data_IF_428911737903
#
_entry.id   IF_428911737903
#
_cell.length_a   1.000
_cell.length_b   1.000
_cell.length_c   1.000
_cell.angle_alpha   90.00
_cell.angle_beta   90.00
_cell.angle_gamma   90.00
#
_symmetry.space_group_name_H-M   'P 1'
#
loop_
_entity.id
_entity.type
_entity.pdbx_description
1 polymer ?
#
# COMPACT_ATOMS: atom_id res chain seq x y z
N UNK A 1 22.85 17.64 -26.22
CA UNK A 1 23.41 17.74 -24.63
C UNK A 1 22.36 19.58 -24.61
N UNK A 2 22.91 20.23 -25.71
CA UNK A 2 22.09 21.47 -25.87
C UNK A 2 20.80 21.79 -25.76
N UNK A 3 20.02 20.28 -26.73
CA UNK A 3 18.72 19.75 -26.98
C UNK A 3 17.92 19.66 -25.23
N UNK A 4 18.44 18.79 -24.84
CA UNK A 4 17.81 18.57 -23.22
C UNK A 4 17.99 19.07 -22.55
N UNK A 5 18.58 20.12 -22.48
CA UNK A 5 19.36 21.69 -21.63
C UNK A 5 17.74 21.90 -21.92
N UNK A 6 17.38 22.85 -23.11
CA UNK A 6 16.48 23.71 -23.08
C UNK A 6 14.92 23.31 -22.98
N UNK A 7 14.96 21.61 -23.11
CA UNK A 7 13.88 20.81 -23.32
C UNK A 7 13.57 20.93 -21.19
N UNK A 8 14.22 20.85 -20.43
CA UNK A 8 14.41 20.70 -18.97
C UNK A 8 13.85 22.31 -18.41
N UNK A 9 14.49 22.84 -19.02
CA UNK A 9 14.53 24.69 -18.74
C UNK A 9 13.21 25.53 -18.87
N UNK A 10 12.63 24.66 -20.20
CA UNK A 10 11.41 24.95 -20.56
C UNK A 10 10.22 24.68 -19.29
N UNK A 11 10.29 23.41 -19.02
CA UNK A 11 9.37 22.86 -17.52
C UNK A 11 9.99 22.65 -16.42
N UNK A 12 11.14 23.53 -16.26
CA UNK A 12 11.67 23.45 -14.54
C UNK A 12 10.78 24.01 -13.62
N UNK A 13 9.99 23.69 -12.63
CA UNK A 13 10.64 22.58 -11.77
C UNK A 13 9.80 21.18 -12.33
N UNK A 14 10.78 19.72 -12.63
CA UNK A 14 10.42 18.64 -13.38
C UNK A 14 9.42 17.75 -12.43
N UNK A 15 8.40 17.37 -12.36
CA UNK A 15 7.38 16.91 -11.67
C UNK A 15 8.43 15.26 -12.09
N UNK A 16 8.25 14.25 -11.76
CA UNK A 16 8.83 12.59 -11.79
C UNK A 16 8.63 12.00 -13.13
N UNK A 17 6.95 11.93 -13.62
CA UNK A 17 6.82 11.70 -14.51
C UNK A 17 7.55 12.49 -16.23
N UNK A 18 7.33 13.71 -15.47
CA UNK A 18 8.43 14.80 -16.38
C UNK A 18 9.94 14.02 -16.50
N UNK A 19 10.60 14.25 -15.67
CA UNK A 19 11.92 13.96 -15.96
C UNK A 19 12.06 12.47 -16.14
N UNK A 20 11.36 11.11 -16.07
CA UNK A 20 11.29 10.01 -16.67
C UNK A 20 11.01 10.17 -18.30
N UNK A 21 10.04 11.10 -18.93
CA UNK A 21 9.79 11.31 -20.33
C UNK A 21 10.98 11.71 -20.50
N UNK A 22 11.75 12.80 -19.91
CA UNK A 22 13.07 13.63 -21.20
C UNK A 22 14.09 12.45 -20.82
N UNK A 23 14.40 11.81 -19.67
CA UNK A 23 15.20 10.31 -20.08
C UNK A 23 14.99 9.85 -20.98
N UNK A 24 13.43 9.45 -21.44
CA UNK A 24 13.27 8.43 -22.40
C UNK A 24 13.49 9.22 -23.51
N UNK A 25 12.79 10.32 -23.52
CA UNK A 25 12.98 11.29 -24.79
C UNK A 25 14.44 11.24 -26.01
N UNK A 26 14.75 11.59 -24.88
CA UNK A 26 16.88 11.72 -24.67
C UNK A 26 17.43 10.43 -25.09
N UNK A 27 16.82 9.88 -24.59
CA UNK A 27 18.11 8.43 -24.41
C UNK A 27 19.13 8.53 -22.94
N UNK A 28 18.93 9.17 -22.36
CA UNK A 28 20.07 9.03 -21.25
C UNK A 28 19.03 8.60 -19.74
N UNK A 29 19.99 8.75 -18.93
CA UNK A 29 19.85 7.86 -18.01
C UNK A 29 18.94 9.06 -17.03
N UNK A 30 17.83 8.37 -16.10
CA UNK A 30 17.58 9.26 -15.28
C UNK A 30 18.20 10.54 -14.19
N UNK A 31 19.14 9.96 -13.70
CA UNK A 31 19.50 10.71 -12.90
C UNK A 31 20.60 11.51 -13.48
N UNK A 32 20.68 11.52 -15.00
CA UNK A 32 21.02 12.72 -15.48
C UNK A 32 20.73 13.86 -15.84
N UNK A 33 19.19 13.63 -15.74
CA UNK A 33 17.51 14.93 -16.06
C UNK A 33 18.18 15.13 -14.70
N UNK A 34 18.39 14.82 -13.66
CA UNK A 34 18.21 15.21 -12.07
C UNK A 34 19.46 16.24 -11.62
N UNK A 35 20.10 15.46 -12.59
CA UNK A 35 21.48 16.91 -12.22
C UNK A 35 21.85 17.89 -12.98
N UNK A 36 21.32 17.72 -14.41
CA UNK A 36 21.16 18.71 -15.35
C UNK A 36 20.32 19.64 -14.42
N UNK A 37 18.69 19.23 -14.26
CA UNK A 37 17.79 20.27 -13.47
C UNK A 37 18.88 20.93 -12.29
N UNK A 38 19.23 20.12 -11.68
CA UNK A 38 20.18 20.86 -10.37
C UNK A 38 21.22 21.95 -11.18
N UNK A 39 22.19 21.75 -12.09
CA UNK A 39 22.94 22.41 -12.69
C UNK A 39 22.68 23.62 -13.18
N UNK A 40 21.22 24.02 -13.87
CA UNK A 40 20.66 24.83 -14.53
C UNK A 40 19.94 25.64 -13.22
N UNK A 41 19.60 25.05 -11.83
CA UNK A 41 18.24 25.72 -10.96
C UNK A 41 19.94 26.38 -9.84
N UNK A 42 21.16 26.15 -10.34
CA UNK A 42 22.23 26.25 -8.98
C UNK A 42 23.18 27.09 -9.64
N UNK A 43 23.92 26.79 -10.96
CA UNK A 43 25.24 27.35 -11.32
C UNK A 43 26.43 26.46 -11.29
N UNK A 44 25.66 25.49 -10.50
CA UNK A 44 27.07 24.77 -9.74
C UNK A 44 27.47 23.22 -11.17
N UNK A 45 28.79 23.25 -10.94
CA UNK A 45 29.41 22.41 -11.98
C UNK A 45 28.46 20.78 -10.93
N UNK A 46 28.24 19.78 -12.05
CA UNK A 46 28.24 18.13 -11.60
C UNK A 46 29.09 17.53 -10.63
N UNK A 47 30.58 17.99 -10.16
CA UNK A 47 31.03 17.75 -9.36
C UNK A 47 30.53 18.38 -7.90
N UNK A 48 30.49 19.74 -7.94
CA UNK A 48 30.33 20.45 -6.91
C UNK A 48 28.66 20.17 -6.44
N UNK A 49 27.86 18.98 -7.51
CA UNK A 49 26.42 18.71 -6.74
C UNK A 49 26.72 17.57 -6.60
N UNK A 50 27.73 16.83 -6.61
CA UNK A 50 27.62 15.45 -6.44
C UNK A 50 28.61 15.01 -4.84
N UNK A 51 29.71 16.21 -4.53
CA UNK A 51 29.98 16.45 -3.28
C UNK A 51 29.08 17.13 -2.76
N UNK A 52 28.14 18.14 -3.10
CA UNK A 52 27.52 18.83 -2.27
C UNK A 52 26.26 17.65 -1.08
N UNK A 53 25.56 16.64 -2.35
CA UNK A 53 24.65 16.01 -1.61
C UNK A 53 25.63 15.05 -0.66
N UNK A 54 26.46 14.90 -0.96
CA UNK A 54 26.83 13.38 0.16
C UNK A 54 27.31 14.24 1.39
N UNK A 55 28.14 15.32 1.52
CA UNK A 55 27.85 16.85 2.51
C UNK A 55 26.45 16.66 3.51
N UNK A 56 25.09 16.40 3.04
CA UNK A 56 24.00 16.63 2.91
C UNK A 56 24.00 14.81 3.74
N UNK A 57 24.07 13.87 2.95
CA UNK A 57 24.17 12.58 3.97
C UNK A 57 25.20 12.32 5.26
N UNK A 58 26.15 13.41 5.18
CA UNK A 58 27.29 12.71 6.47
C UNK A 58 27.07 12.86 7.41
N UNK A 59 26.07 13.34 8.17
CA UNK A 59 25.09 13.62 9.64
C UNK A 59 24.52 12.26 9.52
N UNK A 60 23.63 11.74 8.39
CA UNK A 60 23.01 10.74 8.31
C UNK A 60 23.56 9.52 8.21
N UNK A 61 24.61 9.13 7.82
CA UNK A 61 25.68 8.05 7.69
C UNK A 61 26.56 8.31 9.37
N UNK A 62 26.86 9.50 9.78
CA UNK A 62 27.43 9.09 11.60
C UNK A 62 25.97 8.80 11.83
N UNK A 63 25.16 8.83 12.32
CA UNK A 63 23.79 8.16 12.76
C UNK A 63 23.35 6.69 12.27
N UNK A 64 23.89 6.66 11.58
CA UNK A 64 23.92 5.21 11.14
C UNK A 64 25.17 4.01 11.90
N UNK A 65 26.20 4.94 11.68
CA UNK A 65 27.62 4.12 12.55
C UNK A 65 27.31 4.06 14.12
N UNK A 66 26.86 5.48 14.51
CA UNK A 66 26.53 5.47 15.96
C UNK A 66 25.36 4.08 16.55
N UNK A 67 24.40 4.55 15.35
CA UNK A 67 23.11 3.11 15.63
C UNK A 67 23.80 1.60 15.99
N UNK A 68 24.62 1.47 14.67
CA UNK A 68 25.11 0.07 14.97
C UNK A 68 26.24 -0.29 15.79
N UNK A 69 26.81 0.59 15.43
CA UNK A 69 27.98 0.22 16.68
C UNK A 69 27.89 -0.12 18.03
N UNK A 70 26.92 1.19 19.09
CA UNK A 70 27.03 1.39 20.24
C UNK A 70 25.92 2.40 20.68
N UNK A 71 24.82 2.62 19.78
CA UNK A 71 23.54 3.31 19.96
C UNK A 71 22.62 2.60 20.87
N UNK A 72 21.63 3.42 21.64
CA UNK A 72 20.46 2.81 22.10
C UNK A 72 19.18 4.02 22.05
N UNK A 73 18.43 3.25 21.68
CA UNK A 73 17.12 4.02 21.62
C UNK A 73 16.05 3.77 22.15
N UNK A 74 15.45 4.75 22.79
CA UNK A 74 14.39 3.90 24.00
C UNK A 74 13.38 3.40 23.49
N UNK A 75 13.08 3.60 22.35
CA UNK A 75 12.64 2.49 21.50
C UNK A 75 12.13 1.28 20.99
N UNK A 76 13.73 1.22 20.34
CA UNK A 76 14.21 0.19 19.61
C UNK A 76 15.59 -0.54 20.59
N UNK A 77 16.04 -0.07 21.67
CA UNK A 77 16.83 -0.75 21.97
C UNK A 77 18.72 -0.25 21.74
N UNK A 78 18.99 -1.54 21.57
CA UNK A 78 20.49 -1.70 21.32
C UNK A 78 20.11 -3.03 19.90
N UNK A 79 19.08 -3.00 19.27
CA UNK A 79 18.25 -3.86 18.70
C UNK A 79 19.80 -4.01 17.04
N UNK A 80 20.09 -2.89 16.58
CA UNK A 80 20.81 -2.94 15.69
C UNK A 80 21.97 -3.30 16.31
N UNK A 81 23.01 -2.75 16.94
CA UNK A 81 24.24 -3.40 17.24
C UNK A 81 24.29 -4.85 17.60
N UNK A 82 22.89 -5.63 18.37
CA UNK A 82 23.10 -6.34 18.48
C UNK A 82 22.76 -7.51 16.80
N UNK A 83 21.68 -6.99 16.33
CA UNK A 83 21.88 -7.63 14.85
C UNK A 83 23.19 -7.23 14.03
N UNK A 84 24.02 -6.12 14.36
CA UNK A 84 25.43 -6.33 13.71
C UNK A 84 26.73 -6.98 14.17
N UNK A 85 26.44 -7.84 15.60
CA UNK A 85 27.06 -8.58 16.29
C UNK A 85 27.19 -10.13 15.94
N UNK A 86 25.85 -10.55 15.13
CA UNK A 86 25.61 -11.91 14.90
C UNK A 86 26.76 -12.11 13.65
N UNK A 87 26.98 -12.93 13.97
CA UNK A 87 28.07 -13.84 12.30
C UNK A 87 26.87 -14.53 11.01
N UNK A 88 28.06 -14.24 10.06
CA UNK A 88 26.99 -14.94 8.68
C UNK A 88 25.37 -13.98 8.52
N UNK A 89 25.36 -14.36 7.18
CA UNK A 89 23.67 -13.99 7.23
C UNK A 89 22.62 -13.51 8.37
N UNK A 90 22.48 -12.39 8.74
CA UNK A 90 21.16 -11.57 9.38
C UNK A 90 19.88 -12.16 8.90
N UNK A 91 19.28 -11.86 8.47
CA UNK A 91 17.79 -12.01 7.98
C UNK A 91 17.41 -12.36 7.00
N UNK A 92 18.46 -12.41 5.62
CA UNK A 92 18.13 -13.13 4.33
C UNK A 92 19.41 -13.19 3.61
N UNK A 93 19.48 -14.20 2.59
CA UNK A 93 20.84 -14.97 2.37
C UNK A 93 21.32 -14.02 1.41
N UNK A 94 20.63 -12.79 0.68
CA UNK A 94 21.44 -11.74 0.49
C UNK A 94 21.85 -10.43 0.54
N UNK A 95 23.44 -10.72 0.83
CA UNK A 95 23.86 -9.75 1.83
C UNK A 95 23.82 -8.62 1.43
N UNK A 96 23.66 -7.67 0.11
CA UNK A 96 23.30 -6.54 0.01
C UNK A 96 22.04 -5.72 0.47
N UNK A 97 20.93 -6.55 0.57
CA UNK A 97 19.66 -6.37 0.96
C UNK A 97 19.99 -6.71 2.65
N UNK A 98 20.27 -7.22 3.17
CA UNK A 98 20.77 -7.84 4.58
C UNK A 98 21.44 -6.65 5.11
N UNK A 99 22.73 -5.94 4.46
CA UNK A 99 23.28 -4.95 5.04
C UNK A 99 22.70 -3.75 4.54
N UNK A 100 21.41 -3.56 3.96
CA UNK A 100 20.73 -2.09 3.95
C UNK A 100 19.33 -2.03 4.57
N UNK A 101 19.19 -3.49 4.98
CA UNK A 101 17.87 -3.92 6.60
C UNK A 101 19.06 -3.30 7.87
N UNK A 102 20.38 -3.52 8.00
CA UNK A 102 21.08 -3.74 8.90
C UNK A 102 21.30 -2.00 9.22
N UNK A 103 21.90 -0.95 8.13
CA UNK A 103 21.99 -0.25 8.42
C UNK A 103 20.58 0.97 8.22
N UNK A 104 19.80 0.89 7.54
CA UNK A 104 18.76 1.21 7.94
C UNK A 104 18.15 1.27 9.40
N UNK A 105 18.18 0.01 10.24
CA UNK A 105 17.74 -0.02 11.48
C UNK A 105 18.93 0.76 12.31
N UNK A 106 19.98 0.30 11.94
CA UNK A 106 21.30 1.71 12.60
C UNK A 106 21.09 2.91 12.81
N UNK A 107 20.36 3.58 11.23
CA UNK A 107 19.72 4.62 11.15
C UNK A 107 18.55 5.43 11.92
N UNK A 108 17.80 4.19 12.34
CA UNK A 108 16.86 4.47 13.24
C UNK A 108 17.50 4.54 14.90
N UNK A 109 18.44 3.94 15.01
CA UNK A 109 18.64 3.89 16.26
C UNK A 109 19.23 5.54 16.16
N UNK A 110 20.16 6.01 15.44
CA UNK A 110 21.07 6.65 15.65
C UNK A 110 20.76 7.78 15.35
N UNK A 111 18.63 8.14 15.06
CA UNK A 111 17.96 9.17 14.94
C UNK A 111 17.55 9.30 16.27
N UNK A 112 17.37 8.84 17.19
CA UNK A 112 17.12 8.87 18.47
C UNK A 112 18.40 9.18 19.83
N UNK A 113 19.67 8.70 18.96
CA UNK A 113 20.99 9.62 19.82
C UNK A 113 21.46 10.76 19.49
N UNK A 114 21.61 10.86 17.87
CA UNK A 114 22.03 12.61 17.67
C UNK A 114 21.00 12.87 16.55
N UNK A 115 19.96 12.24 16.57
CA UNK A 115 19.01 12.83 15.23
C UNK A 115 19.24 12.57 13.77
N UNK A 116 18.58 12.73 13.18
CA UNK A 116 18.75 12.55 11.52
C UNK A 116 18.36 14.01 10.72
N UNK A 117 19.14 14.43 9.63
CA UNK A 117 18.59 15.55 9.05
C UNK A 117 17.63 14.95 7.83
N UNK A 118 16.05 15.80 8.09
CA UNK A 118 15.09 15.01 7.51
C UNK A 118 14.93 15.53 5.74
N UNK A 119 14.45 14.33 5.10
CA UNK A 119 14.23 14.57 3.66
C UNK A 119 13.07 14.93 3.77
N UNK A 120 11.84 13.78 3.73
CA UNK A 120 10.14 14.44 3.97
C UNK A 120 10.26 14.32 5.62
N UNK A 121 10.66 13.66 6.43
CA UNK A 121 10.88 13.79 8.07
C UNK A 121 12.22 12.78 8.57
N UNK A 122 12.07 12.65 9.65
CA UNK A 122 13.57 11.66 10.09
C UNK A 122 13.06 9.79 9.98
N UNK A 123 11.86 9.38 9.49
CA UNK A 123 11.86 7.95 8.99
C UNK A 123 12.15 7.64 7.40
N UNK A 124 12.37 8.26 6.65
CA UNK A 124 12.42 8.50 5.10
C UNK A 124 14.39 9.07 5.12
N UNK A 125 14.54 9.52 5.39
CA UNK A 125 16.00 9.56 5.91
C UNK A 125 16.85 8.15 6.46
N UNK A 126 16.22 7.42 7.53
CA UNK A 126 16.15 6.31 7.82
C UNK A 126 16.67 4.63 6.58
N UNK A 127 15.62 4.53 5.63
CA UNK A 127 16.18 3.96 4.62
C UNK A 127 17.21 4.22 3.33
N UNK A 128 17.29 5.87 3.05
CA UNK A 128 17.95 6.00 2.18
C UNK A 128 19.18 6.41 2.73
N UNK A 129 19.95 6.38 3.87
CA UNK A 129 21.13 6.56 4.72
C UNK A 129 21.38 4.74 4.76
N UNK A 130 20.48 4.26 5.23
CA UNK A 130 20.59 2.66 5.11
C UNK A 130 21.35 1.92 3.81
N UNK A 131 20.67 2.21 2.62
CA UNK A 131 20.79 2.05 1.67
C UNK A 131 21.98 2.54 0.81
N UNK A 132 22.66 3.85 0.85
CA UNK A 132 23.52 4.21 0.71
C UNK A 132 24.80 3.48 1.25
N UNK A 133 24.54 3.57 2.55
CA UNK A 133 25.74 2.95 3.73
C UNK A 133 26.12 1.18 2.92
N UNK A 134 24.92 0.80 3.04
CA UNK A 134 24.80 -0.84 2.01
C UNK A 134 25.68 -0.61 0.90
N UNK A 135 25.52 0.39 -0.13
CA UNK A 135 26.89 0.36 -1.38
C UNK A 135 27.82 1.18 -0.93
N UNK A 136 28.42 1.57 -0.15
CA UNK A 136 29.50 1.95 0.41
C UNK A 136 30.19 0.68 1.14
N UNK A 137 29.40 0.20 1.41
CA UNK A 137 30.33 -1.23 2.06
C UNK A 137 30.16 -2.56 1.21
N UNK A 138 29.47 -2.52 0.11
CA UNK A 138 29.45 -3.47 -0.59
C UNK A 138 30.79 -2.98 -2.14
N UNK A 139 31.23 -1.66 -1.85
CA UNK A 139 32.34 -1.17 -2.90
C UNK A 139 32.00 -0.69 -4.49
N UNK A 140 30.67 -0.14 -4.22
CA UNK A 140 30.25 0.65 -5.27
C UNK A 140 31.14 2.04 -5.03
N UNK A 141 31.23 2.39 -6.72
CA UNK A 141 32.31 3.52 -6.31
C UNK A 141 31.50 4.94 -6.05
N UNK A 142 32.72 5.93 -5.77
CA UNK A 142 32.12 7.16 -5.08
C UNK A 142 30.93 7.79 -5.91
N UNK A 143 31.25 7.66 -7.38
CA UNK A 143 30.36 8.80 -8.73
C UNK A 143 28.93 7.34 -8.19
N UNK A 144 28.50 6.46 -8.20
CA UNK A 144 27.70 5.89 -8.47
C UNK A 144 26.32 6.35 -7.35
N UNK A 145 27.37 6.40 -6.15
CA UNK A 145 26.94 6.10 -4.64
C UNK A 145 25.78 7.90 -4.63
N UNK A 146 26.96 8.92 -5.11
CA UNK A 146 26.64 10.81 -5.20
C UNK A 146 25.33 10.21 -5.97
N UNK A 147 25.53 9.77 -7.25
CA UNK A 147 24.34 9.61 -8.62
C UNK A 147 23.22 8.76 -7.56
N UNK A 148 23.61 7.90 -7.00
CA UNK A 148 22.09 7.33 -6.17
C UNK A 148 21.60 7.87 -5.63
N UNK A 149 22.06 8.95 -4.69
CA UNK A 149 21.97 9.60 -3.02
C UNK A 149 21.02 10.70 -4.43
N UNK A 150 21.74 11.50 -5.04
CA UNK A 150 20.91 12.42 -6.05
C UNK A 150 19.61 12.23 -6.30
N UNK A 151 19.33 11.13 -7.04
CA UNK A 151 17.95 10.38 -7.32
C UNK A 151 17.12 10.41 -6.40
N UNK A 152 17.41 9.74 -5.02
CA UNK A 152 16.90 9.33 -3.73
C UNK A 152 16.25 10.71 -3.13
N UNK A 153 17.67 11.85 -3.13
CA UNK A 153 17.16 13.44 -2.72
C UNK A 153 16.21 14.57 -3.25
N UNK A 154 16.25 13.78 -4.95
CA UNK A 154 14.97 14.30 -5.81
C UNK A 154 13.38 13.64 -5.68
N UNK A 155 13.47 12.56 -5.53
CA UNK A 155 12.53 11.89 -5.66
C UNK A 155 11.80 12.19 -4.20
N UNK A 156 12.51 12.10 -2.78
CA UNK A 156 12.24 12.35 -1.73
C UNK A 156 11.71 14.10 -0.97
N UNK A 157 12.53 14.77 -2.15
CA UNK A 157 11.99 15.94 -2.02
C UNK A 157 10.63 16.49 -2.48
N UNK A 158 10.17 15.47 -3.12
CA UNK A 158 8.45 15.85 -3.69
C UNK A 158 7.76 14.97 -2.30
N UNK A 159 7.92 14.37 -1.97
CA UNK A 159 7.02 13.63 -0.80
C UNK A 159 7.27 14.70 0.52
N UNK A 160 8.34 15.12 0.80
CA UNK A 160 8.64 16.48 1.53
C UNK A 160 7.80 17.41 1.72
N UNK A 161 7.15 17.89 0.37
CA UNK A 161 6.45 19.00 0.28
C UNK A 161 4.84 18.39 -0.04
N UNK A 162 4.70 17.05 0.27
CA UNK A 162 3.25 16.66 -0.13
C UNK A 162 2.61 16.06 1.39
N UNK A 163 4.17 15.82 2.03
CA UNK A 163 3.82 15.32 3.83
C UNK A 163 3.16 16.23 4.42
N UNK A 164 2.03 16.70 4.91
CA UNK A 164 1.43 17.85 5.60
C UNK A 164 1.09 17.49 6.81
N UNK A 165 0.52 16.62 7.30
CA UNK A 165 0.33 16.14 8.41
C UNK A 165 1.12 14.65 8.99
N UNK A 166 0.30 13.65 9.90
CA UNK A 166 1.16 12.14 10.58
C UNK A 166 0.78 11.09 9.75
N UNK A 167 1.95 10.58 8.76
CA UNK A 167 1.80 9.33 8.08
C UNK A 167 2.88 8.72 7.56
N UNK A 168 3.31 7.83 7.30
CA UNK A 168 4.46 7.18 7.08
C UNK A 168 4.32 6.86 5.28
N UNK A 169 3.18 6.99 4.86
CA UNK A 169 2.54 6.84 3.35
C UNK A 169 3.20 7.83 2.70
N UNK A 170 3.82 9.39 3.14
CA UNK A 170 5.03 10.20 2.94
C UNK A 170 6.12 10.45 3.33
N UNK A 171 6.49 9.40 4.19
CA UNK A 171 7.84 9.67 4.58
C UNK A 171 8.59 7.99 5.05
N UNK A 172 8.58 7.53 6.59
CA UNK A 172 9.24 6.83 6.16
C UNK A 172 8.75 4.72 5.11
N UNK A 173 7.29 4.78 5.07
CA UNK A 173 7.29 3.53 4.32
C UNK A 173 7.08 4.21 3.00
N UNK A 174 6.24 5.13 1.95
CA UNK A 174 5.86 5.49 1.02
C UNK A 174 7.10 5.94 0.26
N UNK A 175 7.29 7.36 0.64
CA UNK A 175 8.57 8.05 0.34
C UNK A 175 10.43 6.90 0.25
N UNK A 176 10.50 6.45 1.06
CA UNK A 176 11.58 5.32 1.57
C UNK A 176 11.05 4.15 0.36
N UNK A 177 10.22 3.78 0.19
CA UNK A 177 10.12 2.38 -0.77
C UNK A 177 9.84 3.11 -2.01
N UNK A 178 9.32 4.04 -2.48
CA UNK A 178 9.49 4.62 -3.85
C UNK A 178 11.09 5.11 -4.17
N UNK A 179 11.60 6.69 -3.13
CA UNK A 179 13.33 6.46 -3.50
C UNK A 179 13.89 5.15 -3.56
N UNK A 180 13.79 4.49 -3.03
CA UNK A 180 14.65 2.85 -3.30
C UNK A 180 14.42 1.76 -4.34
N UNK A 181 13.17 2.42 -4.76
CA UNK A 181 13.06 1.20 -5.64
C UNK A 181 13.43 1.88 -6.66
N UNK A 182 13.80 3.35 -7.20
CA UNK A 182 14.33 4.24 -7.87
C UNK A 182 15.91 3.95 -8.15
N UNK A 183 16.18 3.72 -6.81
CA UNK A 183 17.44 3.50 -6.44
C UNK A 183 17.95 2.03 -7.01
N UNK A 184 17.30 1.29 -6.69
CA UNK A 184 17.03 -0.02 -7.51
C UNK A 184 17.68 -0.46 -8.64
N UNK A 185 16.59 0.50 -9.57
CA UNK A 185 16.41 -0.18 -10.80
C UNK A 185 17.34 0.87 -11.17
N UNK A 186 18.00 1.81 -10.86
CA UNK A 186 19.30 2.95 -11.41
C UNK A 186 20.52 2.06 -11.01
N UNK A 187 20.68 1.53 -10.41
CA UNK A 187 22.06 0.70 -9.89
C UNK A 187 21.83 -0.87 -10.56
N UNK A 188 20.80 -0.93 -11.07
CA UNK A 188 20.47 -2.37 -11.75
C UNK A 188 20.49 -2.29 -13.42
N UNK A 189 20.75 -1.36 -13.47
CA UNK A 189 20.74 -0.44 -14.96
C UNK A 189 19.15 -0.57 -15.81
N UNK A 190 18.49 -0.53 -15.33
CA UNK A 190 17.20 -0.22 -16.79
C UNK A 190 16.33 0.87 -16.61
N UNK A 191 15.82 0.53 -17.48
CA UNK A 191 15.29 1.53 -18.01
C UNK A 191 14.35 3.26 -17.43
N UNK A 192 14.25 4.32 -18.01
CA UNK A 192 13.21 4.60 -17.17
C UNK A 192 11.89 4.64 -16.98
N UNK A 193 11.25 4.01 -18.04
CA UNK A 193 9.86 3.49 -17.93
C UNK A 193 10.15 2.24 -16.58
N UNK A 194 11.13 1.22 -16.61
CA UNK A 194 11.13 0.17 -15.53
C UNK A 194 11.10 0.90 -14.22
N UNK A 195 12.14 1.93 -14.21
CA UNK A 195 12.27 3.22 -12.68
C UNK A 195 10.57 3.57 -12.62
N UNK A 196 9.53 4.10 -13.55
CA UNK A 196 8.25 4.71 -13.44
C UNK A 196 7.71 3.46 -12.82
N UNK A 197 7.45 2.51 -13.04
CA UNK A 197 6.70 1.21 -13.39
C UNK A 197 6.86 0.91 -11.69
N UNK A 198 8.56 0.51 -11.12
CA UNK A 198 8.81 -0.10 -9.92
C UNK A 198 8.18 1.41 -8.70
N UNK A 199 8.39 2.19 -8.87
CA UNK A 199 7.77 3.20 -7.88
C UNK A 199 6.62 3.16 -7.82
N UNK A 200 5.76 3.28 -8.67
CA UNK A 200 4.28 2.71 -8.76
C UNK A 200 4.06 1.92 -7.62
N UNK A 201 4.64 0.74 -8.16
CA UNK A 201 4.36 -0.32 -7.46
C UNK A 201 5.04 -0.76 -5.71
N UNK A 202 5.80 0.40 -5.39
CA UNK A 202 6.97 0.01 -4.26
C UNK A 202 5.95 1.28 -3.58
N UNK A 203 5.16 2.16 -3.93
CA UNK A 203 4.31 3.07 -3.28
C UNK A 203 3.09 2.66 -3.47
N UNK A 204 2.76 1.64 -3.69
CA UNK A 204 0.77 1.13 -3.47
C UNK A 204 0.65 0.35 -2.59
N UNK A 205 1.43 -0.36 -1.66
CA UNK A 205 0.52 -0.99 -0.64
C UNK A 205 0.77 0.08 0.45
N UNK A 206 1.70 1.07 0.50
CA UNK A 206 2.02 2.52 1.51
C UNK A 206 1.10 3.52 1.93
N UNK A 207 0.17 3.23 0.38
CA UNK A 207 -0.93 4.56 0.58
C UNK A 207 -1.78 4.54 2.17
N UNK A 208 -1.90 5.54 2.68
CA UNK A 208 -2.96 6.18 4.18
C UNK A 208 -2.81 4.74 5.08
N UNK A 209 -0.91 4.86 5.43
CA UNK A 209 -0.04 4.61 6.32
C UNK A 209 0.02 5.10 7.81
N UNK A 210 -0.11 5.39 8.67
CA UNK A 210 -0.43 6.38 9.75
C UNK A 210 1.00 6.38 10.59
N UNK A 211 1.79 7.38 10.96
CA UNK A 211 2.92 7.44 11.56
C UNK A 211 2.82 7.13 13.20
N UNK A 212 1.89 8.10 13.83
CA UNK A 212 1.94 8.60 15.07
C UNK A 212 2.10 7.83 16.10
N UNK A 213 1.43 6.86 16.18
CA UNK A 213 1.35 5.66 17.33
C UNK A 213 2.59 4.70 17.09
N UNK A 214 3.12 4.69 16.01
CA UNK A 214 4.86 3.95 16.25
C UNK A 214 5.64 4.20 16.23
N UNK A 215 6.06 5.72 16.29
CA UNK A 215 6.96 6.49 16.86
C UNK A 215 7.12 6.92 18.19
N UNK A 216 5.82 6.14 19.22
CA UNK A 216 5.86 6.08 21.17
C UNK A 216 5.77 4.38 21.60
N UNK A 217 5.39 3.83 20.21
CA UNK A 217 5.47 2.36 20.89
C UNK A 217 6.92 1.80 20.61
N UNK A 218 7.16 0.77 21.57
CA UNK A 218 8.50 -0.23 21.25
C UNK A 218 8.17 -0.30 20.08
N UNK A 219 9.62 -0.53 19.44
CA UNK A 219 9.64 -1.54 17.89
C UNK A 219 9.11 -1.55 16.77
N UNK A 220 7.76 -0.86 17.15
CA UNK A 220 6.72 -0.78 15.64
C UNK A 220 7.59 0.20 14.42
N UNK A 221 8.30 0.85 14.43
CA UNK A 221 8.93 1.12 13.61
C UNK A 221 9.68 0.64 12.55
N UNK A 222 10.44 -0.75 12.96
CA UNK A 222 11.39 -1.55 12.75
C UNK A 222 11.09 -2.02 11.25
N UNK A 223 10.21 -2.82 11.47
CA UNK A 223 9.63 -3.15 10.17
C UNK A 223 8.99 -2.81 8.85
N UNK A 224 8.18 -1.61 9.81
CA UNK A 224 7.59 -0.71 8.58
C UNK A 224 8.89 0.45 7.76
N UNK A 225 9.97 0.60 8.55
CA UNK A 225 10.65 1.65 7.58
C UNK A 225 12.15 0.88 7.31
N UNK A 226 12.04 -0.59 7.54
CA UNK A 226 13.08 -1.71 7.01
C UNK A 226 11.83 -2.67 5.95
N UNK A 227 10.48 -2.25 5.84
CA UNK A 227 9.62 -2.46 5.00
C UNK A 227 9.98 -2.17 3.30
N UNK A 228 10.36 -0.72 3.95
CA UNK A 228 10.79 0.31 2.59
C UNK A 228 11.76 -0.15 1.52
N UNK A 229 13.05 -0.53 2.27
CA UNK A 229 13.85 -1.44 1.47
C UNK A 229 13.47 -2.93 0.99
N UNK A 230 12.94 -3.43 1.57
CA UNK A 230 12.18 -4.64 0.93
C UNK A 230 11.11 -4.42 -0.39
N UNK A 231 10.13 -3.61 0.02
CA UNK A 231 9.14 -3.39 -1.03
C UNK A 231 10.10 -2.38 -2.26
N UNK A 232 10.80 -1.45 -2.18
CA UNK A 232 11.73 -0.72 -3.16
C UNK A 232 12.18 -1.80 -3.74
N UNK A 233 13.84 -2.87 -3.15
CA UNK A 233 14.30 -3.58 -3.81
C UNK A 233 13.25 -4.53 -4.75
N UNK A 234 12.35 -4.98 -4.17
CA UNK A 234 11.64 -6.13 -5.02
C UNK A 234 10.78 -5.66 -5.96
N UNK A 235 10.20 -4.31 -5.82
CA UNK A 235 9.53 -3.64 -7.39
C UNK A 235 10.44 -3.28 -8.04
N UNK A 236 12.08 -2.63 -7.63
CA UNK A 236 13.04 -2.56 -8.81
C UNK A 236 13.46 -4.03 -9.73
N UNK A 237 13.58 -4.74 -8.61
CA UNK A 237 14.06 -6.19 -9.25
C UNK A 237 12.97 -6.85 -9.87
N UNK A 238 11.46 -6.95 -9.79
CA UNK A 238 10.43 -7.51 -10.54
C UNK A 238 10.06 -6.53 -11.96
N UNK A 239 10.62 -5.56 -11.89
CA UNK A 239 10.20 -4.48 -13.30
C UNK A 239 11.30 -4.92 -14.19
N UNK A 240 12.29 -5.05 -13.47
CA UNK A 240 13.85 -5.27 -14.68
C UNK A 240 13.65 -6.69 -14.65
N UNK A 241 12.98 -8.03 -14.23
CA UNK A 241 12.86 -9.46 -14.69
C UNK A 241 11.85 -9.54 -15.33
N UNK A 242 10.90 -8.92 -15.93
CA UNK A 242 9.45 -9.18 -16.22
C UNK A 242 9.01 -7.90 -16.99
N UNK A 243 8.34 -8.78 -18.25
CA UNK A 243 7.57 -7.77 -18.88
C UNK A 243 6.00 -7.59 -17.89
N UNK A 244 5.52 -6.29 -17.34
CA UNK A 244 4.49 -5.90 -16.52
C UNK A 244 3.76 -4.89 -16.86
N UNK A 245 2.55 -5.09 -17.46
CA UNK A 245 1.63 -4.00 -17.38
C UNK A 245 1.70 -3.17 -16.20
N UNK A 246 1.94 -1.46 -15.95
CA UNK A 246 1.70 -0.36 -14.83
C UNK A 246 1.61 0.75 -15.87
N UNK A 247 0.20 0.87 -15.69
CA UNK A 247 0.12 2.23 -16.58
C UNK A 247 -0.68 3.44 -15.77
N UNK A 248 -0.62 2.99 -14.56
CA UNK A 248 -0.57 4.38 -14.20
C UNK A 248 0.74 4.95 -13.51
N UNK A 249 0.84 6.78 -14.49
CA UNK A 249 1.65 7.36 -13.83
C UNK A 249 2.30 7.63 -12.33
N UNK A 250 3.49 7.56 -12.54
CA UNK A 250 3.82 7.74 -11.05
C UNK A 250 3.41 9.54 -10.18
N UNK A 251 2.99 10.33 -11.03
CA UNK A 251 2.63 11.85 -10.64
C UNK A 251 1.31 11.44 -9.99
N UNK A 252 0.51 10.51 -10.80
CA UNK A 252 -1.25 10.61 -10.16
C UNK A 252 -0.70 9.22 -8.93
N UNK A 253 -0.12 9.06 -8.85
CA UNK A 253 -0.22 7.88 -7.34
C UNK A 253 0.75 8.84 -6.15
N UNK A 254 1.74 10.04 -6.40
CA UNK A 254 1.91 11.00 -5.67
C UNK A 254 0.84 11.62 -4.86
N UNK A 255 0.29 12.09 -6.11
CA UNK A 255 -0.86 13.00 -5.82
C UNK A 255 -2.25 12.36 -4.68
N UNK A 256 -2.45 11.16 -5.57
CA UNK A 256 -3.58 10.28 -4.23
C UNK A 256 -2.71 10.18 -3.35
N UNK A 257 -1.72 10.00 -3.01
CA UNK A 257 -0.90 9.62 -1.83
C UNK A 257 -0.70 10.91 -0.92
N UNK A 258 -0.88 11.79 -1.47
CA UNK A 258 -0.56 13.08 -0.67
C UNK A 258 -2.00 13.75 0.11
N UNK A 259 -2.89 13.62 -1.37
CA UNK A 259 -4.66 13.83 -0.47
C UNK A 259 -5.27 12.57 0.39
N UNK A 260 -4.49 11.52 0.15
CA UNK A 260 -4.89 10.36 1.42
C UNK A 260 -3.90 10.29 2.70
N UNK A 261 -3.14 11.19 2.64
CA UNK A 261 -2.23 11.68 3.75
C UNK A 261 -3.07 12.44 4.64
N UNK A 262 -3.49 13.69 4.12
CA UNK A 262 -4.56 14.44 4.63
C UNK A 262 -5.61 13.60 5.15
N UNK A 263 -6.52 12.83 4.77
CA UNK A 263 -7.94 12.05 4.96
C UNK A 263 -7.06 11.01 6.41
N UNK A 264 -5.97 10.57 6.30
CA UNK A 264 -4.89 9.39 7.12
C UNK A 264 -5.17 10.12 8.45
N UNK A 265 -4.86 11.73 8.35
CA UNK A 265 -4.49 12.12 9.54
C UNK A 265 -5.68 12.89 10.40
N UNK A 266 -7.17 13.27 9.52
CA UNK A 266 -8.11 13.10 10.33
C UNK A 266 -9.06 11.83 10.49
N UNK A 267 -9.17 11.10 9.99
CA UNK A 267 -9.78 9.55 10.21
C UNK A 267 -8.83 8.44 10.52
N UNK A 268 -7.73 8.28 10.15
CA UNK A 268 -7.20 7.02 10.72
C UNK A 268 -6.50 7.01 12.09
N UNK A 269 -5.17 7.71 11.76
CA UNK A 269 -4.58 8.14 13.27
C UNK A 269 -5.14 8.19 14.15
N UNK A 270 -6.62 8.86 14.60
CA UNK A 270 -6.67 9.10 15.36
C UNK A 270 -7.50 7.60 16.15
N UNK A 271 -7.88 6.72 15.47
CA UNK A 271 -8.02 5.77 15.97
C UNK A 271 -7.13 4.63 16.80
N UNK A 272 -5.87 4.29 15.32
CA UNK A 272 -4.37 3.94 15.61
C UNK A 272 -4.33 4.78 17.31
N UNK A 273 -4.61 6.03 17.28
CA UNK A 273 -3.73 5.94 18.71
C UNK A 273 -4.69 5.64 19.74
N UNK A 274 -5.89 5.62 19.65
CA UNK A 274 -6.70 5.86 20.76
C UNK A 274 -6.37 3.84 20.90
N UNK A 275 -6.03 3.37 20.25
CA UNK A 275 -5.54 1.76 20.69
C UNK A 275 -4.21 1.61 21.41
N UNK A 276 -3.22 2.13 20.42
CA UNK A 276 -2.16 2.47 20.67
C UNK A 276 -1.04 3.11 21.62
N UNK A 277 -2.02 4.59 22.63
CA UNK A 277 -1.72 5.03 23.68
C UNK A 277 -1.38 4.17 24.75
N UNK A 278 -2.07 3.08 25.05
CA UNK A 278 -1.84 2.19 26.59
C UNK A 278 -0.48 1.94 26.49
N UNK A 279 0.39 1.58 25.19
CA UNK A 279 2.00 1.20 25.28
C UNK A 279 2.67 2.29 24.60
N UNK A 280 2.18 3.60 24.96
CA UNK A 280 3.46 4.94 24.66
C UNK A 280 4.76 4.40 25.43
N UNK A 281 5.56 4.03 25.28
CA UNK A 281 6.88 4.96 26.32
C UNK A 281 6.88 6.94 26.67
N UNK A 282 6.75 6.49 28.02
CA UNK A 282 6.74 7.68 28.85
C UNK A 282 8.26 7.60 29.66
N UNK A 283 8.71 9.33 29.61
CA UNK A 283 9.81 9.33 30.18
C UNK A 283 9.37 9.96 31.96
N UNK A 284 9.66 9.17 32.93
CA UNK A 284 8.85 9.57 34.41
C UNK A 284 9.23 11.15 34.41
N UNK A 285 10.86 12.02 34.25
CA UNK A 285 10.74 13.44 34.26
C UNK A 285 10.07 14.23 33.52
N UNK A 286 9.41 13.78 32.25
CA UNK A 286 8.27 14.28 31.47
C UNK A 286 6.53 14.28 32.29
N UNK A 287 6.65 13.10 32.75
CA UNK A 287 5.39 12.73 33.34
C UNK A 287 5.30 13.24 34.81
N UNK A 288 6.06 13.97 35.38
CA UNK A 288 5.98 14.38 36.80
C UNK A 288 5.56 15.69 36.58
N UNK A 289 5.67 16.47 35.53
CA UNK A 289 5.29 17.97 34.99
C UNK A 289 3.61 17.66 34.45
N UNK A 290 3.31 16.64 34.44
CA UNK A 290 1.51 16.16 34.02
C UNK A 290 0.99 16.19 35.15
N UNK A 291 0.29 17.03 34.99
CA UNK A 291 -1.09 17.08 36.72
C UNK A 291 -1.91 15.94 36.45
N UNK A 292 -2.18 15.75 37.83
CA UNK A 292 -2.61 14.32 38.49
C UNK A 292 -3.85 13.93 37.99
N UNK A 293 -5.03 15.04 37.73
CA UNK A 293 -6.35 14.88 36.83
C UNK A 293 -6.04 14.53 35.47
N UNK A 294 -4.56 15.07 34.45
CA UNK A 294 -4.71 14.05 33.27
C UNK A 294 -4.35 13.04 33.21
N UNK A 295 -3.67 12.52 34.12
CA UNK A 295 -3.16 11.32 34.36
C UNK A 295 -4.05 10.31 34.69
N UNK A 296 -4.86 10.57 35.70
CA UNK A 296 -6.27 9.96 36.22
C UNK A 296 -7.13 9.38 34.80
N UNK A 297 -6.97 10.67 34.09
CA UNK A 297 -8.55 10.42 32.92
C UNK A 297 -7.31 9.87 32.03
N UNK A 298 -5.98 9.85 31.72
CA UNK A 298 -5.43 8.98 30.80
C UNK A 298 -5.92 7.27 31.16
N UNK A 299 -5.23 6.95 32.47
CA UNK A 299 -5.41 5.78 33.11
C UNK A 299 -6.84 5.06 32.90
N UNK A 300 -7.62 5.64 33.07
CA UNK A 300 -9.02 5.44 32.85
C UNK A 300 -9.26 4.98 31.62
N UNK A 301 -9.36 5.51 30.73
CA UNK A 301 -9.23 6.14 29.14
C UNK A 301 -8.38 4.61 28.55
N UNK A 302 -7.35 4.50 29.00
CA UNK A 302 -6.48 3.41 28.45
C UNK A 302 -7.45 1.97 29.64
N UNK A 303 -7.90 2.05 30.27
CA UNK A 303 -8.88 0.74 30.94
C UNK A 303 -9.66 0.65 30.17
N UNK A 304 -10.43 1.40 30.02
CA UNK A 304 -11.91 1.62 28.63
C UNK A 304 -11.30 1.33 27.71
N UNK A 305 -10.19 1.32 27.02
CA UNK A 305 -9.83 0.85 25.75
C UNK A 305 -8.94 -0.66 25.76
N UNK A 306 -8.10 -0.82 26.80
CA UNK A 306 -7.88 -2.32 26.88
C UNK A 306 -9.07 -3.14 26.97
N UNK A 307 -10.20 -3.23 27.26
CA UNK A 307 -11.26 -3.55 27.53
C UNK A 307 -12.47 -3.76 26.31
N UNK A 308 -12.12 -2.70 25.73
CA UNK A 308 -12.95 -2.37 23.87
C UNK A 308 -11.76 -3.11 23.48
N UNK A 309 -10.65 -3.21 23.89
CA UNK A 309 -9.68 -4.25 22.78
C UNK A 309 -10.29 -5.74 22.89
N UNK A 310 -10.51 -5.83 23.81
CA UNK A 310 -10.53 -7.59 24.19
C UNK A 310 -12.11 -7.80 23.76
N UNK A 311 -12.65 -7.14 24.00
CA UNK A 311 -14.13 -7.24 23.54
C UNK A 311 -14.01 -7.63 21.75
N UNK A 312 -13.73 -7.09 21.61
CA UNK A 312 -13.61 -6.68 20.12
C UNK A 312 -12.73 -7.87 19.02
N UNK A 313 -11.48 -8.34 20.04
CA UNK A 313 -11.24 -9.55 19.49
C UNK A 313 -11.57 -10.44 19.99
N UNK A 314 -12.43 -11.05 21.26
CA UNK A 314 -13.12 -12.23 21.51
C UNK A 314 -14.54 -11.83 19.94
N UNK A 315 -14.76 -10.79 19.93
CA UNK A 315 -15.92 -10.84 19.07
C UNK A 315 -15.73 -11.53 17.18
N UNK A 316 -14.42 -10.75 17.05
CA UNK A 316 -13.50 -11.62 15.94
C UNK A 316 -13.44 -12.85 16.41
N UNK A 317 -12.59 -13.65 17.18
CA UNK A 317 -12.47 -14.60 17.43
C UNK A 317 -14.13 -15.83 17.46
N UNK A 318 -15.33 -15.36 18.21
CA UNK A 318 -15.98 -15.92 18.04
C UNK A 318 -17.39 -15.99 16.79
N UNK A 319 -16.43 -14.86 15.74
CA UNK A 319 -16.80 -14.94 14.44
C UNK A 319 -15.79 -15.68 13.44
N UNK A 320 -15.05 -16.19 14.02
CA UNK A 320 -14.02 -17.20 13.30
C UNK A 320 -14.32 -18.61 13.15
N UNK A 321 -14.42 -19.42 11.89
CA UNK A 321 -15.02 -20.65 11.47
C UNK A 321 -13.66 -21.76 11.92
N UNK A 322 -14.09 -22.91 12.10
CA UNK A 322 -13.58 -23.95 12.61
C UNK A 322 -12.23 -23.65 11.36
N UNK A 323 -10.55 -24.52 11.62
CA UNK A 323 -9.66 -24.12 11.03
C UNK A 323 -10.00 -25.21 9.87
N UNK A 324 -10.16 -26.05 9.86
CA UNK A 324 -10.65 -27.06 8.67
C UNK A 324 -11.43 -26.28 7.69
N UNK A 325 -12.29 -25.46 7.89
CA UNK A 325 -13.13 -24.55 7.49
C UNK A 325 -13.28 -22.96 7.36
N UNK A 326 -11.86 -22.58 7.40
CA UNK A 326 -11.72 -21.07 7.63
C UNK A 326 -11.39 -20.60 5.95
N UNK A 327 -10.70 -21.25 4.96
CA UNK A 327 -10.60 -21.07 3.78
C UNK A 327 -12.26 -21.22 3.10
N UNK A 328 -12.82 -19.86 2.46
CA UNK A 328 -13.83 -20.07 1.79
C UNK A 328 -14.10 -20.67 0.03
N UNK A 329 -14.76 -20.34 -0.12
CA UNK A 329 -14.65 -21.71 -1.76
C UNK A 329 -14.23 -20.94 -2.50
N UNK A 330 -13.25 -21.13 -3.52
CA UNK A 330 -12.62 -20.58 -4.74
C UNK A 330 -13.21 -19.81 -5.75
N UNK A 331 -12.55 -18.72 -5.53
CA UNK A 331 -12.67 -17.29 -6.43
C UNK A 331 -12.06 -17.02 -7.51
N UNK A 332 -12.55 -17.17 -8.51
CA UNK A 332 -11.79 -17.04 -10.04
C UNK A 332 -12.28 -15.49 -10.02
N UNK A 333 -11.03 -15.28 -10.77
CA UNK A 333 -10.93 -13.49 -11.25
C UNK A 333 -10.47 -12.44 -9.47
N UNK A 334 -10.30 -13.24 -9.06
CA UNK A 334 -8.74 -12.66 -8.29
C UNK A 334 -9.35 -11.90 -6.61
N UNK A 335 -10.54 -11.69 -6.89
CA UNK A 335 -11.24 -10.71 -5.75
C UNK A 335 -12.48 -11.56 -5.02
N UNK A 336 -12.70 -11.78 -3.93
CA UNK A 336 -13.79 -12.05 -3.15
C UNK A 336 -14.50 -11.35 -2.90
N UNK A 337 -14.40 -9.73 -2.36
CA UNK A 337 -15.07 -9.02 -2.78
C UNK A 337 -15.73 -8.52 -3.55
N UNK A 338 -15.22 -8.30 -4.74
CA UNK A 338 -15.32 -7.31 -5.99
C UNK A 338 -16.13 -8.49 -6.81
N UNK A 339 -15.36 -9.83 -7.20
CA UNK A 339 -16.00 -10.87 -7.87
C UNK A 339 -17.34 -12.09 -7.09
N UNK A 340 -16.49 -12.67 -5.95
CA UNK A 340 -17.12 -14.03 -5.14
C UNK A 340 -18.65 -12.95 -4.57
N UNK A 341 -18.56 -12.11 -3.92
CA UNK A 341 -19.72 -11.79 -3.29
C UNK A 341 -21.30 -11.26 -4.52
N UNK A 342 -20.74 -10.22 -5.42
CA UNK A 342 -21.58 -10.49 -6.22
C UNK A 342 -22.12 -11.90 -7.11
N UNK A 343 -21.26 -12.19 -7.38
CA UNK A 343 -21.24 -13.81 -8.37
C UNK A 343 -22.42 -14.70 -7.45
N UNK A 344 -22.49 -14.53 -5.78
CA UNK A 344 -23.26 -15.65 -4.80
C UNK A 344 -24.75 -14.74 -4.67
N UNK A 345 -24.25 -13.06 -4.38
CA UNK A 345 -25.54 -12.45 -4.85
C UNK A 345 -26.66 -13.32 -6.24
N UNK A 346 -26.43 -13.21 -7.10
CA UNK A 346 -26.55 -14.18 -8.81
C UNK A 346 -27.27 -15.55 -8.65
N UNK A 347 -26.22 -15.78 -7.94
CA UNK A 347 -26.55 -17.24 -7.54
C UNK A 347 -27.88 -17.76 -6.53
N UNK A 348 -27.89 -17.07 -5.65
CA UNK A 348 -29.30 -16.93 -4.77
C UNK A 348 -30.65 -16.84 -5.86
N UNK A 349 -30.07 -15.66 -6.07
CA UNK A 349 -31.10 -15.14 -7.50
C UNK A 349 -31.71 -15.57 -8.20
N UNK A 350 -30.70 -16.53 -9.02
CA UNK A 350 -30.76 -17.62 -9.98
C UNK A 350 -31.43 -19.03 -9.27
N UNK A 351 -31.75 -19.31 -7.95
CA UNK A 351 -32.24 -20.30 -7.25
C UNK A 351 -33.70 -20.15 -6.86
N UNK A 352 -34.13 -18.21 -7.28
CA UNK A 352 -35.74 -18.02 -7.18
C UNK A 352 -35.96 -18.30 -8.64
N UNK A 353 -35.08 -18.47 -9.29
CA UNK A 353 -36.04 -18.24 -10.95
C UNK A 353 -36.67 -19.14 -11.30
N UNK A 354 -37.87 -18.64 -12.30
CA UNK A 354 -38.58 -19.98 -12.88
C UNK A 354 -39.09 -19.52 -14.45
N UNK A 355 -39.06 -20.47 -15.05
CA UNK A 355 -39.33 -20.38 -16.62
C UNK A 355 -37.74 -19.47 -17.45
N UNK A 356 -37.84 -19.38 -18.44
CA UNK A 356 -36.74 -19.41 -19.14
C UNK A 356 -36.30 -17.52 -19.00
N UNK A 357 -34.85 -17.41 -18.64
CA UNK A 357 -34.62 -16.33 -18.40
C UNK A 357 -34.19 -15.65 -19.57
N UNK A 358 -35.03 -14.21 -19.54
CA UNK A 358 -34.66 -13.16 -20.95
C UNK A 358 -33.74 -11.92 -20.63
N UNK A 359 -33.86 -11.42 -19.20
CA UNK A 359 -33.18 -10.55 -19.31
C UNK A 359 -32.23 -10.60 -17.47
N UNK A 360 -31.27 -9.76 -16.96
CA UNK A 360 -30.57 -9.48 -16.14
C UNK A 360 -30.14 -8.52 -16.01
N UNK A 361 -30.56 -7.89 -14.76
CA UNK A 361 -30.14 -6.36 -14.42
C UNK A 361 -29.08 -6.29 -13.36
N UNK A 362 -28.28 -5.67 -13.23
CA UNK A 362 -27.26 -5.51 -11.98
C UNK A 362 -27.08 -4.24 -11.92
N UNK A 363 -27.34 -4.00 -10.52
CA UNK A 363 -27.15 -2.61 -9.64
C UNK A 363 -26.00 -2.93 -8.82
N UNK A 364 -25.35 -2.20 -8.75
CA UNK A 364 -23.66 -2.06 -7.81
C UNK A 364 -23.46 -1.00 -7.46
N UNK A 365 -23.18 -0.95 -6.44
CA UNK A 365 -22.40 0.62 -5.65
C UNK A 365 -21.09 0.94 -6.69
N UNK A 366 -20.81 2.33 -6.38
CA UNK A 366 -20.00 2.92 -7.22
C UNK A 366 -18.32 2.07 -7.27
N UNK A 367 -17.77 1.64 -6.45
CA UNK A 367 -16.50 0.99 -6.40
C UNK A 367 -16.85 0.08 -6.89
N UNK A 368 -18.09 -1.36 -6.81
CA UNK A 368 -17.86 -2.43 -7.73
C UNK A 368 -18.32 -2.20 -9.41
N UNK A 369 -19.00 -1.08 -9.24
CA UNK A 369 -19.17 -1.00 -10.56
C UNK A 369 -18.20 -0.33 -11.73
N UNK A 370 -17.45 0.52 -10.93
CA UNK A 370 -15.74 0.55 -11.45
C UNK A 370 -15.16 -0.63 -11.29
N UNK A 371 -15.45 -1.64 -10.69
CA UNK A 371 -14.56 -2.83 -10.76
C UNK A 371 -15.80 -4.06 -11.91
N UNK A 372 -16.37 -3.80 -12.82
CA UNK A 372 -17.26 -4.44 -13.55
C UNK A 372 -16.50 -5.46 -14.89
N UNK A 373 -15.67 -4.47 -15.02
CA UNK A 373 -14.86 -5.60 -15.79
C UNK A 373 -14.50 -7.30 -15.34
N UNK A 374 -13.87 -7.22 -14.06
CA UNK A 374 -13.56 -8.59 -13.13
C UNK A 374 -14.85 -8.76 -12.54
N UNK A 375 -16.25 -8.29 -12.25
CA UNK A 375 -17.29 -8.99 -11.78
C UNK A 375 -18.28 -9.11 -12.46
N UNK A 376 -18.94 -8.69 -13.46
CA UNK A 376 -19.65 -8.76 -14.43
C UNK A 376 -19.66 -10.42 -15.33
N UNK A 377 -18.73 -10.91 -15.43
CA UNK A 377 -18.62 -12.29 -15.74
C UNK A 377 -19.16 -13.17 -14.69
N UNK A 378 -18.23 -13.22 -13.49
CA UNK A 378 -18.48 -13.50 -12.04
C UNK A 378 -20.40 -13.62 -11.93
N UNK A 379 -21.10 -12.28 -12.44
CA UNK A 379 -22.60 -11.93 -11.81
C UNK A 379 -23.02 -12.71 -12.93
N UNK A 380 -22.74 -13.10 -14.02
CA UNK A 380 -23.84 -13.42 -15.04
C UNK A 380 -23.85 -14.93 -15.43
N UNK A 381 -22.63 -15.34 -14.91
CA UNK A 381 -22.12 -16.76 -14.65
C UNK A 381 -23.32 -17.39 -13.63
N UNK A 382 -23.10 -16.64 -12.52
CA UNK A 382 -24.13 -17.19 -11.48
C UNK A 382 -25.49 -16.64 -11.77
N UNK A 383 -26.41 -15.80 -12.28
CA UNK A 383 -27.36 -15.39 -12.40
C UNK A 383 -27.91 -15.72 -13.62
N UNK A 384 -27.38 -16.42 -14.58
CA UNK A 384 -28.02 -16.82 -16.08
C UNK A 384 -27.77 -18.82 -15.67
N UNK A 385 -26.32 -19.14 -15.41
CA UNK A 385 -25.84 -20.79 -15.51
C UNK A 385 -25.94 -21.50 -14.03
N UNK A 386 -26.10 -20.69 -12.74
CA UNK A 386 -26.23 -21.02 -11.42
C UNK A 386 -24.92 -21.67 -11.08
N UNK A 387 -23.55 -21.18 -11.79
CA UNK A 387 -22.46 -21.41 -11.69
C UNK A 387 -21.49 -21.00 -10.52
N UNK A 388 -20.77 -21.72 -9.79
CA UNK A 388 -19.69 -21.67 -8.73
C UNK A 388 -18.97 -20.94 -8.77
N UNK A 389 -18.41 -20.17 -7.57
CA UNK A 389 -17.47 -18.95 -7.90
C UNK A 389 -16.20 -19.53 -8.30
N UNK A 390 -16.00 -20.93 -8.07
CA UNK A 390 -15.04 -21.80 -8.31
C UNK A 390 -14.87 -22.28 -9.48
N UNK A 391 -16.11 -21.75 -10.44
CA UNK A 391 -15.79 -22.26 -11.91
C UNK A 391 -15.55 -21.19 -12.75
N UNK A 392 -13.99 -21.55 -13.47
CA UNK A 392 -12.74 -20.36 -13.35
C UNK A 392 -13.62 -20.58 -15.16
N UNK A 393 -13.81 -21.90 -15.65
CA UNK A 393 -14.33 -22.29 -17.31
C UNK A 393 -15.49 -21.53 -17.80
N UNK A 394 -16.00 -21.28 -16.74
CA UNK A 394 -17.68 -20.39 -17.02
C UNK A 394 -17.21 -19.16 -16.50
N UNK A 395 -16.48 -18.68 -15.96
CA UNK A 395 -15.92 -17.42 -15.76
C UNK A 395 -15.52 -16.22 -17.56
N UNK A 396 -14.53 -17.35 -17.90
CA UNK A 396 -13.78 -17.29 -19.06
C UNK A 396 -14.82 -16.74 -19.97
N UNK A 397 -15.99 -17.57 -20.02
CA UNK A 397 -16.79 -17.37 -21.23
C UNK A 397 -18.06 -17.13 -21.18
N UNK A 398 -18.74 -16.77 -20.25
CA UNK A 398 -20.18 -16.38 -19.74
C UNK A 398 -20.77 -14.96 -20.08
N UNK A 399 -19.86 -14.20 -20.79
CA UNK A 399 -20.35 -13.07 -21.04
C UNK A 399 -20.46 -13.59 -22.33
N UNK A 400 -20.09 -14.22 -23.68
CA UNK A 400 -19.85 -14.57 -24.38
C UNK A 400 -21.53 -15.52 -24.79
N UNK A 401 -21.67 -16.52 -23.81
CA UNK A 401 -23.00 -17.20 -23.77
C UNK A 401 -23.64 -16.74 -23.66
N UNK A 402 -24.00 -15.89 -22.53
CA UNK A 402 -25.21 -14.90 -22.07
C UNK A 402 -25.14 -13.94 -23.63
N UNK A 403 -24.72 -13.41 -24.12
CA UNK A 403 -24.88 -13.15 -25.78
C UNK A 403 -25.37 -13.93 -26.89
N UNK A 404 -24.51 -15.13 -26.45
CA UNK A 404 -25.47 -15.85 -28.18
C UNK A 404 -26.43 -16.92 -27.37
N UNK A 405 -26.93 -16.26 -26.27
CA UNK A 405 -28.29 -17.19 -25.90
C UNK A 405 -29.48 -15.97 -25.68
N UNK A 406 -29.01 -14.86 -26.44
CA UNK A 406 -29.94 -13.63 -26.51
C UNK A 406 -30.15 -12.89 -25.00
N UNK A 407 -29.88 -13.68 -24.39
CA UNK A 407 -30.02 -12.62 -22.88
C UNK A 407 -29.62 -11.53 -22.84
N UNK A 408 -30.62 -10.55 -22.60
CA UNK A 408 -30.43 -9.14 -22.40
C UNK A 408 -29.55 -8.42 -20.82
N UNK A 409 -28.54 -7.82 -20.83
CA UNK A 409 -28.01 -7.13 -19.50
C UNK A 409 -27.92 -5.73 -19.89
N UNK A 410 -28.40 -5.72 -18.66
CA UNK A 410 -28.58 -3.99 -17.86
C UNK A 410 -27.60 -3.77 -17.08
N UNK A 411 -26.37 -3.06 -16.64
CA UNK A 411 -25.43 -2.71 -15.52
C UNK A 411 -25.53 -1.49 -15.45
N UNK A 412 -26.15 -1.24 -14.39
CA UNK A 412 -26.42 0.38 -13.68
C UNK A 412 -25.74 0.82 -12.39
N UNK A 413 -24.99 1.98 -12.19
CA UNK A 413 -24.50 2.45 -11.44
C UNK A 413 -25.80 2.75 -10.16
N UNK A 414 -25.39 2.18 -8.48
CA UNK A 414 -26.30 2.26 -7.64
C UNK A 414 -25.83 3.22 -6.69
N UNK A 415 -26.60 4.11 -6.08
CA UNK A 415 -25.74 4.98 -5.13
C UNK A 415 -26.14 4.98 -3.68
N UNK A 416 -26.38 3.62 -2.92
CA UNK A 416 -25.97 3.06 -1.90
C UNK A 416 -24.72 2.59 -1.86
N UNK A 417 -24.30 2.66 -0.65
CA UNK A 417 -22.69 2.22 -0.35
C UNK A 417 -22.99 0.59 -0.22
N UNK A 418 -21.73 -0.37 -0.41
CA UNK A 418 -21.66 -1.93 -0.28
C UNK A 418 -23.05 -2.37 -1.62
N UNK A 419 -24.04 -1.87 -1.67
CA UNK A 419 -24.88 -2.18 -1.99
C UNK A 419 -24.92 -3.25 -4.02
N UNK A 420 -25.55 -4.45 -4.05
CA UNK A 420 -25.64 -5.70 -4.89
C UNK A 420 -26.97 -5.97 -4.72
N UNK A 421 -27.78 -5.44 -6.29
CA UNK A 421 -28.75 -5.78 -6.46
C UNK A 421 -28.98 -6.49 -8.22
N UNK A 422 -29.35 -8.01 -7.93
CA UNK A 422 -29.29 -8.76 -9.12
C UNK A 422 -30.94 -8.86 -9.42
N UNK A 423 -31.28 -8.70 -10.56
CA UNK A 423 -33.14 -8.79 -10.66
C UNK A 423 -32.73 -9.56 -12.53
N UNK A 424 -33.74 -10.12 -12.46
CA UNK A 424 -33.50 -11.68 -13.61
C UNK A 424 -35.20 -11.80 -13.92
N UNK A 425 -35.16 -11.36 -15.10
CA UNK A 425 -36.89 -11.24 -15.94
C UNK A 425 -36.72 -12.45 -17.05
N UNK A 426 -37.39 -13.38 -16.51
CA UNK A 426 -37.98 -14.23 -17.23
C UNK A 426 -39.38 -14.67 -18.41
N UNK A 427 -39.83 -15.50 -18.68
CA UNK A 427 -41.51 -15.83 -19.32
C UNK A 427 -42.11 -15.81 -18.09
N UNK A 428 -42.01 -16.12 -16.90
CA UNK A 428 -43.22 -16.67 -15.98
C UNK A 428 -42.72 -15.43 -14.47
N UNK A 429 -41.77 -14.34 -14.93
CA UNK A 429 -41.70 -13.02 -13.93
C UNK A 429 -40.79 -13.04 -13.90
N UNK A 430 -40.76 -12.03 -12.87
CA UNK A 430 -39.55 -11.01 -12.16
C UNK A 430 -39.03 -11.52 -10.68
N UNK A 431 -37.83 -12.23 -10.58
CA UNK A 431 -37.09 -12.53 -9.66
C UNK A 431 -35.93 -11.34 -8.93
N UNK A 432 -35.52 -11.47 -7.80
CA UNK A 432 -34.27 -10.36 -7.65
C UNK A 432 -34.50 -10.41 -6.39
N UNK A 433 -32.85 -10.37 -5.71
CA UNK A 433 -32.45 -10.52 -4.27
C UNK A 433 -31.67 -8.75 -4.40
N UNK A 434 -32.01 -8.05 -3.47
CA UNK A 434 -30.75 -6.61 -2.41
C UNK A 434 -29.87 -7.24 -1.68
N UNK A 435 -28.98 -7.05 -1.73
CA UNK A 435 -27.72 -7.80 -0.78
C UNK A 435 -26.57 -6.69 -0.74
N UNK A 436 -26.03 -6.34 0.20
CA UNK A 436 -24.83 -5.85 0.85
C UNK A 436 -23.71 -6.25 0.86
N UNK A 437 -22.80 -6.15 -0.07
CA UNK A 437 -21.46 -6.68 0.14
C UNK A 437 -20.76 -6.72 1.30
N UNK A 438 -20.20 -8.26 1.89
CA UNK A 438 -19.09 -7.93 3.06
C UNK A 438 -18.15 -8.53 2.89
N UNK A 439 -16.84 -8.77 1.86
CA UNK A 439 -16.18 -9.06 1.55
C UNK A 439 -15.64 -10.46 1.82
N UNK A 440 -14.85 -11.74 1.44
CA UNK A 440 -14.84 -12.29 1.20
C UNK A 440 -15.81 -13.58 1.06
N UNK A 441 -16.65 -13.20 0.03
CA UNK A 441 -17.55 -13.84 -0.60
C UNK A 441 -18.63 -13.83 0.04
N UNK A 442 -19.12 -13.22 1.39
CA UNK A 442 -19.41 -13.22 1.96
C UNK A 442 -21.12 -11.18 1.72
N UNK A 443 -22.12 -11.81 2.63
CA UNK A 443 -23.08 -10.86 2.10
C UNK A 443 -24.42 -10.36 3.10
N UNK A 444 -24.90 -9.76 3.43
CA UNK A 444 -26.24 -9.43 3.57
C UNK A 444 -27.17 -9.66 2.76
N UNK A 445 -28.35 -10.26 3.29
CA UNK A 445 -29.83 -10.58 2.31
C UNK A 445 -30.28 -9.50 2.87
N UNK A 446 -31.11 -8.56 1.93
CA UNK A 446 -32.03 -7.46 2.66
C UNK A 446 -33.15 -7.90 2.41
N UNK A 447 -33.08 -8.12 1.13
CA UNK A 447 -34.65 -8.72 0.68
C UNK A 447 -34.78 -8.94 -0.68
N UNK A 448 -35.71 -10.04 -0.80
CA UNK A 448 -35.70 -10.43 -2.08
C UNK A 448 -37.07 -10.63 -2.69
N UNK A 449 -37.68 -11.03 -3.89
CA UNK A 449 -38.93 -11.72 -4.45
C UNK A 449 -39.14 -12.73 -3.54
N UNK A 450 -38.39 -13.31 -3.18
CA UNK A 450 -38.93 -14.43 -1.31
C UNK A 450 -37.81 -14.58 -0.78
N UNK A 451 -37.64 -13.94 0.51
CA UNK A 451 -36.86 -13.70 1.15
C UNK A 451 -36.65 -14.71 1.95
N UNK A 452 -37.74 -15.90 2.22
CA UNK A 452 -37.50 -17.22 2.64
C UNK A 452 -36.90 -18.02 2.22
N UNK A 453 -36.89 -17.82 0.55
CA UNK A 453 -36.58 -19.22 -0.57
C UNK A 453 -35.20 -18.54 -0.25
N UNK A 454 -34.62 -17.37 -0.92
CA UNK A 454 -33.60 -16.70 -1.15
C UNK A 454 -32.19 -16.70 0.17
N UNK A 455 -32.92 -17.12 1.65
CA UNK A 455 -32.10 -17.87 2.69
C UNK A 455 -31.56 -19.21 2.72
N UNK A 456 -32.96 -19.84 1.83
CA UNK A 456 -32.30 -21.51 2.30
C UNK A 456 -32.04 -21.78 0.85
N UNK A 457 -31.92 -21.09 -0.21
CA UNK A 457 -30.68 -20.95 -1.16
C UNK A 457 -29.68 -20.66 -1.05
N UNK A 458 -29.33 -19.71 -0.02
CA UNK A 458 -27.64 -19.53 0.65
C UNK A 458 -27.57 -20.26 1.17
N UNK A 459 -28.18 -21.10 2.17
CA UNK A 459 -27.83 -22.69 2.93
C UNK A 459 -27.46 -23.28 2.16
N UNK A 460 -28.29 -23.81 1.18
CA UNK A 460 -27.86 -24.81 0.15
C UNK A 460 -25.95 -24.55 -0.63
N UNK A 461 -26.46 -23.01 -1.04
CA UNK A 461 -25.20 -23.35 -1.69
C UNK A 461 -23.96 -22.80 -0.87
N UNK A 462 -23.99 -23.01 0.45
CA UNK A 462 -22.87 -22.70 1.37
C UNK A 462 -22.50 -21.46 1.45
N UNK A 463 -23.43 -19.94 1.05
CA UNK A 463 -23.54 -19.05 1.01
C UNK A 463 -23.49 -18.76 2.34
N UNK A 464 -22.64 -18.25 3.08
CA UNK A 464 -22.49 -17.03 4.10
C UNK A 464 -23.34 -16.05 4.32
N UNK A 465 -24.78 -15.87 4.69
CA UNK A 465 -25.27 -14.63 5.45
C UNK A 465 -25.03 -13.93 6.87
N UNK A 466 -24.35 -12.56 6.80
CA UNK A 466 -23.80 -11.98 7.75
C UNK A 466 -25.38 -10.64 8.18
N UNK A 467 -25.14 -10.71 9.14
CA UNK A 467 -26.12 -9.56 9.48
C UNK A 467 -25.87 -7.64 9.72
N UNK A 468 -26.74 -6.90 8.84
CA UNK A 468 -26.38 -5.66 9.01
C UNK A 468 -26.20 -5.28 10.43
N UNK A 469 -24.97 -4.85 10.40
CA UNK A 469 -24.41 -4.12 11.09
C UNK A 469 -25.24 -2.66 11.47
#
# INVERSE_FOLDING_TARGET
MSDIRAAIQAKMPLTISEMIAMAKEHDTRVVDVVLLETELRTGLSREEILTGIMNEYAHNLKAVEIGVKDGESILLGTVASQLAAQEGPKCFEDSFLDDALLYTLGAQVGNHCIGLRPCAGTGDSCPYSGFIKAMMVHGYDDKTVAETAALILKIGSLFRVGKVTTGCNMEGYGAGSACIAAATVSIGGGTPEQMEKAMVLALSPTIGVPCTPRVLVPALCTTHVGGAILMGMYSGKLCMKVDMTVNVPFDVMLAMAAEVHVESGHYLVPTVVEYMEPFFKRKPAVESLVRQEVKDAEAKKMEETMEKAKVNAKKLAEGAADILHTLGDAVVGGSSQAVGSPTNAARICHELVKGKIQKVRVELYPELFARRSINIPGVLMGAVYGASTSDYEMYNKAVYMVKDDGVEVDIVEGTEHAIQKITITTDQGEYWVDTLNRGGGRLVLRDASDIAAAAEAAKRLGIVLVQAN
#
